data_IF_093243155487
#
_entry.id   IF_093243155487
#
_cell.length_a   1.000
_cell.length_b   1.000
_cell.length_c   1.000
_cell.angle_alpha   90.00
_cell.angle_beta   90.00
_cell.angle_gamma   90.00
#
_symmetry.space_group_name_H-M   'P 1'
#
loop_
_entity.id
_entity.type
_entity.pdbx_description
1 polymer ?
#
# COMPACT_ATOMS: atom_id res chain seq x y z
N UNK A 1 47.73 8.53 -15.71
CA UNK A 1 47.58 9.47 -16.69
C UNK A 1 46.25 9.32 -17.60
N UNK A 2 46.00 7.85 -17.77
CA UNK A 2 45.21 7.44 -18.76
C UNK A 2 43.87 7.01 -17.84
N UNK A 3 43.71 6.67 -16.71
CA UNK A 3 42.96 6.82 -15.58
C UNK A 3 42.26 7.93 -15.37
N UNK A 4 42.88 9.09 -15.41
CA UNK A 4 42.68 10.82 -14.78
C UNK A 4 41.82 11.16 -16.28
N UNK A 5 42.46 11.07 -17.20
CA UNK A 5 42.01 11.25 -18.82
C UNK A 5 40.29 10.95 -18.93
N UNK A 6 40.10 9.85 -18.48
CA UNK A 6 38.66 9.09 -18.85
C UNK A 6 37.64 9.79 -17.51
N UNK A 7 38.33 10.26 -16.05
CA UNK A 7 37.54 11.05 -15.33
C UNK A 7 37.29 12.26 -15.67
N UNK A 8 38.49 12.75 -15.95
CA UNK A 8 37.91 13.87 -16.63
C UNK A 8 37.19 14.26 -17.96
N UNK A 9 37.14 13.35 -18.75
CA UNK A 9 35.90 13.57 -20.23
C UNK A 9 34.83 13.08 -18.99
N UNK A 10 35.04 12.08 -18.17
CA UNK A 10 33.24 12.19 -17.15
C UNK A 10 32.85 13.26 -16.60
N UNK A 11 33.50 14.36 -16.00
CA UNK A 11 33.38 15.31 -15.23
C UNK A 11 32.82 16.35 -16.45
N UNK A 12 33.33 16.56 -17.45
CA UNK A 12 33.25 17.43 -18.92
C UNK A 12 31.69 16.49 -19.15
N UNK A 13 31.43 15.68 -19.51
CA UNK A 13 30.24 15.01 -19.85
C UNK A 13 29.03 15.40 -18.93
N UNK A 14 29.36 14.72 -17.54
CA UNK A 14 28.04 15.35 -16.60
C UNK A 14 27.83 16.88 -16.82
N UNK A 15 28.85 17.71 -16.84
CA UNK A 15 28.74 19.06 -16.67
C UNK A 15 27.76 19.50 -18.04
N UNK A 16 28.10 18.87 -18.48
CA UNK A 16 27.52 19.01 -20.45
C UNK A 16 25.77 18.43 -19.88
N UNK A 17 25.58 17.54 -19.23
CA UNK A 17 23.78 16.93 -18.93
C UNK A 17 23.44 17.96 -18.59
N UNK A 18 24.12 18.47 -16.94
CA UNK A 18 23.41 19.15 -16.01
C UNK A 18 23.15 20.51 -16.36
N UNK A 19 23.73 20.77 -17.30
CA UNK A 19 23.57 22.01 -18.25
C UNK A 19 22.29 22.33 -19.43
N UNK A 20 22.10 21.40 -20.05
CA UNK A 20 21.06 20.42 -20.72
C UNK A 20 19.95 20.18 -19.95
N UNK A 21 19.87 19.57 -19.27
CA UNK A 21 18.81 18.80 -18.32
C UNK A 21 18.46 19.32 -16.67
N UNK A 22 19.44 19.85 -16.35
CA UNK A 22 18.91 20.64 -15.05
C UNK A 22 20.01 19.96 -14.01
N UNK A 23 20.48 20.47 -12.84
CA UNK A 23 21.28 19.77 -11.88
C UNK A 23 20.62 18.79 -11.16
N UNK A 24 21.57 17.72 -11.17
CA UNK A 24 21.14 16.34 -10.22
C UNK A 24 20.90 15.34 -11.74
N UNK A 25 20.56 15.95 -13.01
CA UNK A 25 20.03 14.75 -14.10
C UNK A 25 20.77 13.37 -14.40
N UNK A 26 22.33 13.74 -13.69
CA UNK A 26 23.55 12.95 -14.05
C UNK A 26 23.93 13.00 -12.17
N UNK A 27 24.57 11.73 -11.66
CA UNK A 27 25.22 11.76 -9.96
C UNK A 27 25.63 10.74 -10.39
N UNK A 28 26.99 10.36 -9.29
CA UNK A 28 27.54 9.13 -9.10
C UNK A 28 26.36 8.46 -7.98
N UNK A 29 25.89 7.19 -8.47
CA UNK A 29 24.71 6.16 -7.16
C UNK A 29 25.08 6.57 -5.90
N UNK A 30 26.68 6.40 -5.47
CA UNK A 30 26.90 6.35 -3.94
C UNK A 30 27.18 7.70 -3.31
N UNK A 31 26.81 8.94 -4.15
CA UNK A 31 26.84 10.54 -3.83
C UNK A 31 25.55 11.05 -3.13
N UNK A 32 24.63 10.13 -3.49
CA UNK A 32 23.85 10.17 -2.31
C UNK A 32 23.97 9.09 -1.23
N UNK A 33 24.70 9.52 -0.27
CA UNK A 33 24.97 8.91 1.51
C UNK A 33 23.75 8.91 2.01
N UNK A 34 23.66 7.91 2.62
CA UNK A 34 22.74 7.86 3.43
C UNK A 34 20.86 7.93 3.11
N UNK A 35 20.85 8.84 1.84
CA UNK A 35 19.83 9.94 1.37
C UNK A 35 18.58 8.76 1.05
N UNK A 36 19.13 7.15 1.13
CA UNK A 36 18.10 6.01 0.26
C UNK A 36 17.05 5.76 1.79
N UNK A 37 16.48 6.82 2.71
CA UNK A 37 15.69 6.18 3.52
C UNK A 37 14.36 6.61 2.43
N UNK A 38 13.80 5.67 2.26
CA UNK A 38 12.55 5.64 1.55
C UNK A 38 11.44 6.50 2.45
N UNK A 39 11.10 7.53 1.94
CA UNK A 39 10.01 8.23 2.91
C UNK A 39 8.36 7.38 2.67
N UNK A 40 7.91 7.15 3.64
CA UNK A 40 6.98 6.17 3.03
C UNK A 40 5.40 6.93 4.34
N UNK A 41 4.14 6.41 4.11
CA UNK A 41 2.99 6.57 4.86
C UNK A 41 2.66 5.11 5.07
N UNK A 42 2.69 4.87 6.68
CA UNK A 42 2.25 4.29 7.08
C UNK A 42 0.50 3.23 6.75
N UNK A 43 0.51 2.45 6.24
CA UNK A 43 -1.02 1.90 5.94
C UNK A 43 -1.78 1.82 6.66
N UNK A 44 -1.39 1.83 7.91
CA UNK A 44 -2.28 2.04 9.43
C UNK A 44 -2.63 0.53 10.13
N UNK A 45 -1.55 -1.19 8.99
CA UNK A 45 -1.55 -2.21 9.62
C UNK A 45 -0.22 -2.10 10.05
N UNK A 46 0.13 -2.24 11.45
CA UNK A 46 1.51 -2.55 11.53
C UNK A 46 2.41 -4.00 10.83
N UNK A 47 1.45 -5.00 11.01
CA UNK A 47 1.49 -5.86 9.91
C UNK A 47 2.04 -5.93 8.76
N UNK A 48 1.27 -5.27 8.05
CA UNK A 48 1.62 -4.70 6.61
C UNK A 48 2.71 -3.78 6.37
N UNK A 49 3.18 -2.50 6.67
CA UNK A 49 4.39 -1.63 7.66
C UNK A 49 5.62 -2.91 7.44
N UNK A 50 5.38 -3.68 8.24
CA UNK A 50 6.68 -4.68 8.47
C UNK A 50 6.71 -5.70 7.19
N UNK A 51 6.10 -6.43 6.47
CA UNK A 51 5.68 -6.87 5.23
C UNK A 51 6.50 -6.16 4.07
N UNK A 52 6.09 -4.80 4.14
CA UNK A 52 6.67 -3.91 3.05
C UNK A 52 8.00 -3.93 3.49
N UNK A 53 8.48 -3.81 4.70
CA UNK A 53 10.30 -3.80 4.63
C UNK A 53 10.32 -2.54 5.24
N UNK A 54 9.86 -1.43 4.53
CA UNK A 54 10.42 0.21 4.33
C UNK A 54 9.66 0.41 5.90
N UNK A 55 8.28 -0.25 6.11
CA UNK A 55 7.64 0.57 7.43
C UNK A 55 6.36 1.44 6.42
N UNK A 56 6.11 0.95 5.50
CA UNK A 56 5.16 1.58 4.65
C UNK A 56 4.88 1.88 3.43
N UNK A 57 3.91 2.42 2.58
CA UNK A 57 3.74 2.71 1.16
C UNK A 57 4.76 4.19 0.93
N UNK A 58 5.80 3.45 0.25
CA UNK A 58 6.89 4.31 -0.67
C UNK A 58 6.33 5.52 -1.33
N UNK A 59 6.54 6.67 -0.88
CA UNK A 59 6.36 8.15 -1.91
C UNK A 59 6.81 8.36 -2.75
N UNK A 60 6.47 8.96 -3.60
CA UNK A 60 6.75 9.04 -5.03
C UNK A 60 6.61 7.61 -5.78
N UNK A 61 6.15 6.95 -6.05
CA UNK A 61 5.80 5.72 -6.12
C UNK A 61 3.98 4.93 -6.54
N UNK A 62 4.19 4.14 -7.24
CA UNK A 62 2.83 3.75 -7.39
C UNK A 62 3.18 2.61 -6.92
N UNK A 63 1.72 2.01 -6.34
CA UNK A 63 1.31 0.99 -5.70
C UNK A 63 0.04 0.26 -6.20
N UNK A 64 -0.43 -1.11 -6.56
CA UNK A 64 -1.55 -1.57 -6.95
C UNK A 64 -1.65 -2.79 -5.62
N UNK A 65 -3.02 -2.72 -5.35
CA UNK A 65 -3.98 -3.26 -4.14
C UNK A 65 -4.87 -4.06 -4.80
N UNK A 66 -4.86 -5.28 -5.16
CA UNK A 66 -5.81 -5.69 -5.72
C UNK A 66 -6.07 -7.32 -4.96
N UNK A 67 -7.56 -7.83 -5.23
CA UNK A 67 -8.11 -9.23 -4.41
C UNK A 67 -9.43 -9.35 -5.07
N UNK A 68 -10.46 -10.27 -4.93
CA UNK A 68 -11.37 -10.61 -4.60
C UNK A 68 -12.24 -9.33 -3.98
N UNK A 69 -13.85 -9.16 -4.61
CA UNK A 69 -14.69 -8.28 -3.54
C UNK A 69 -14.60 -8.31 -2.30
N UNK A 70 -14.87 -7.98 -1.23
CA UNK A 70 -14.89 -7.51 0.45
C UNK A 70 -13.39 -8.06 0.93
N UNK A 71 -12.18 -7.95 0.27
CA UNK A 71 -11.06 -8.54 0.57
C UNK A 71 -10.29 -7.26 0.85
N UNK A 72 -11.02 -6.08 1.11
CA UNK A 72 -10.57 -5.39 2.35
C UNK A 72 -9.25 -3.66 1.27
N UNK A 73 -9.36 -4.14 0.21
CA UNK A 73 -8.35 -3.19 -0.92
C UNK A 73 -8.85 -1.59 -0.58
N UNK A 74 -9.97 -1.28 -0.37
CA UNK A 74 -10.25 -0.12 0.09
C UNK A 74 -10.18 0.13 1.25
N UNK A 75 -10.48 -0.53 2.41
CA UNK A 75 -10.12 -0.21 3.69
C UNK A 75 -8.76 -0.05 3.68
N UNK A 76 -7.53 -0.64 3.11
CA UNK A 76 -5.97 -0.43 3.35
C UNK A 76 -5.93 0.72 2.73
N UNK A 77 -6.65 1.11 1.61
CA UNK A 77 -6.85 2.13 1.27
C UNK A 77 -6.93 3.40 1.81
N UNK A 78 -8.23 3.66 2.43
CA UNK A 78 -8.54 3.97 3.12
C UNK A 78 -7.83 4.48 4.33
N UNK A 79 -7.06 3.08 5.19
CA UNK A 79 -6.22 3.68 6.50
C UNK A 79 -5.07 4.23 5.82
N UNK A 80 -4.58 4.19 4.65
CA UNK A 80 -3.26 4.64 4.15
C UNK A 80 -3.27 6.14 4.32
N UNK A 81 -4.62 7.26 3.93
CA UNK A 81 -5.44 8.10 3.90
C UNK A 81 -5.39 8.71 5.21
N UNK A 82 -6.12 7.74 5.83
CA UNK A 82 -6.68 8.64 7.70
C UNK A 82 -4.67 8.75 8.29
N UNK A 83 -3.79 7.78 7.74
CA UNK A 83 -2.12 7.97 8.11
C UNK A 83 -1.73 9.00 7.69
N UNK A 84 -2.12 9.19 6.52
CA UNK A 84 -1.75 10.82 5.59
C UNK A 84 -1.90 11.94 6.58
N UNK A 85 -3.23 11.95 6.48
CA UNK A 85 -3.64 13.02 7.10
C UNK A 85 -3.46 13.58 8.59
N UNK A 86 -3.09 12.06 9.10
CA UNK A 86 -3.00 12.34 10.94
C UNK A 86 -1.55 12.95 10.93
N UNK A 87 -0.90 12.98 9.78
CA UNK A 87 0.74 13.29 9.19
C UNK A 87 0.54 14.40 9.28
N UNK A 88 -0.49 15.40 8.68
CA UNK A 88 -1.05 16.61 8.24
C UNK A 88 -0.74 16.84 6.85
N UNK A 89 -0.32 15.45 6.20
CA UNK A 89 -0.83 15.55 4.71
C UNK A 89 -2.31 15.85 3.89
N UNK A 90 -1.89 15.68 2.61
CA UNK A 90 -3.30 15.77 2.09
C UNK A 90 -3.39 15.07 1.02
N UNK A 91 -4.68 14.72 1.18
CA UNK A 91 -5.08 13.34 0.26
C UNK A 91 -6.72 13.17 -0.77
N UNK A 92 -5.94 12.40 -1.84
CA UNK A 92 -7.16 12.53 -2.43
C UNK A 92 -7.81 11.20 -3.02
N UNK A 93 -9.45 11.07 -3.52
CA UNK A 93 -9.67 9.95 -3.67
C UNK A 93 -10.50 10.50 -5.02
N UNK A 94 -10.19 9.23 -6.05
CA UNK A 94 -10.91 9.21 -7.22
C UNK A 94 -11.43 8.08 -7.44
N UNK A 95 -13.12 8.32 -7.32
CA UNK A 95 -14.14 7.21 -6.88
C UNK A 95 -14.81 6.85 -8.01
N UNK A 96 -14.00 5.70 -9.16
CA UNK A 96 -14.34 5.86 -10.31
C UNK A 96 -15.93 4.50 -10.06
N UNK A 97 -15.83 4.10 -9.21
CA UNK A 97 -16.85 2.75 -8.80
C UNK A 97 -18.23 3.67 -8.17
N UNK A 98 -18.46 4.93 -7.65
CA UNK A 98 -19.36 5.35 -6.91
C UNK A 98 -20.16 4.80 -6.03
N UNK A 99 -18.66 4.40 -4.96
CA UNK A 99 -19.41 3.15 -3.80
C UNK A 99 -18.92 3.88 -2.58
N UNK A 100 -17.87 5.30 -2.58
CA UNK A 100 -17.39 5.63 -0.82
C UNK A 100 -18.40 5.96 -0.97
N UNK A 101 -18.17 5.21 0.54
CA UNK A 101 -19.30 5.82 2.28
C UNK A 101 -18.80 6.55 2.99
N UNK A 102 -19.02 7.92 3.23
CA UNK A 102 -18.42 8.80 3.72
C UNK A 102 -18.44 8.45 5.36
N UNK A 103 -19.43 8.17 6.01
CA UNK A 103 -20.01 7.41 7.18
C UNK A 103 -18.62 6.25 7.51
N UNK A 104 -18.86 5.45 6.70
CA UNK A 104 -17.70 4.12 6.65
C UNK A 104 -16.44 5.14 6.90
N UNK A 105 -15.89 5.81 5.87
CA UNK A 105 -14.23 6.24 5.36
C UNK A 105 -13.94 7.50 7.16
N UNK A 106 -14.97 8.23 7.67
CA UNK A 106 -14.75 8.43 9.11
C UNK A 106 -14.74 7.54 10.28
N UNK A 107 -15.39 6.28 10.59
CA UNK A 107 -15.04 5.33 11.05
C UNK A 107 -13.50 4.77 10.56
N UNK A 108 -13.15 5.14 10.08
CA UNK A 108 -11.54 4.32 9.80
C UNK A 108 -10.34 5.60 9.82
N UNK A 109 -10.89 6.83 10.44
CA UNK A 109 -10.44 8.08 10.74
C UNK A 109 -9.87 9.23 9.63
N UNK A 110 -10.29 8.83 8.89
CA UNK A 110 -10.46 9.47 7.64
C UNK A 110 -10.91 10.82 7.86
N UNK A 111 -10.28 12.01 7.68
CA UNK A 111 -10.94 13.31 7.75
C UNK A 111 -11.74 14.33 6.59
N UNK A 112 -12.95 13.56 6.21
CA UNK A 112 -14.03 14.22 4.97
C UNK A 112 -13.93 15.43 4.55
N UNK A 113 -13.36 16.33 5.88
CA UNK A 113 -13.52 17.68 5.41
C UNK A 113 -13.10 18.17 4.37
N UNK A 114 -11.68 17.59 4.95
CA UNK A 114 -10.42 17.76 4.40
C UNK A 114 -10.11 16.20 3.24
N UNK A 115 -10.31 16.15 2.93
CA UNK A 115 -10.55 14.71 1.78
C UNK A 115 -10.78 15.21 0.29
N UNK A 116 -10.00 15.58 -0.15
CA UNK A 116 -10.67 16.07 -1.96
C UNK A 116 -11.00 14.38 -2.74
N UNK A 117 -12.70 14.64 -3.08
CA UNK A 117 -13.11 13.48 -3.55
C UNK A 117 -13.42 14.04 -5.05
N UNK A 118 -13.04 13.39 -6.15
CA UNK A 118 -13.64 13.44 -7.75
C UNK A 118 -14.15 12.07 -8.13
N UNK A 119 -15.32 12.24 -8.85
CA UNK A 119 -16.23 11.27 -9.18
C UNK A 119 -16.57 11.04 -11.06
N UNK A 120 -15.29 11.00 -11.70
CA UNK A 120 -15.27 10.85 -12.85
C UNK A 120 -16.16 10.49 -14.12
N UNK A 121 -16.50 10.93 -15.12
CA UNK A 121 -16.98 10.65 -15.92
C UNK A 121 -16.45 9.13 -17.19
N UNK A 122 -15.67 9.68 -17.06
CA UNK A 122 -14.38 8.79 -17.78
C UNK A 122 -13.45 8.32 -17.39
N UNK A 123 -12.54 7.28 -17.73
CA UNK A 123 -11.23 6.81 -17.50
C UNK A 123 -10.04 7.50 -17.71
N UNK A 124 -10.58 8.41 -18.90
CA UNK A 124 -9.36 9.39 -18.89
C UNK A 124 -9.39 10.67 -18.38
N UNK A 125 -10.54 11.17 -18.18
CA UNK A 125 -10.85 12.49 -16.92
C UNK A 125 -10.14 12.23 -15.91
N UNK A 126 -10.54 10.44 -15.15
CA UNK A 126 -10.34 10.12 -13.98
C UNK A 126 -8.49 10.55 -14.22
N UNK A 127 -7.60 9.84 -14.93
CA UNK A 127 -6.32 9.48 -14.72
C UNK A 127 -5.95 11.24 -15.11
N UNK A 128 -6.50 12.14 -15.90
CA UNK A 128 -6.23 13.33 -16.05
C UNK A 128 -6.30 14.41 -14.60
N UNK A 129 -7.15 13.81 -14.23
CA UNK A 129 -7.39 14.65 -12.52
C UNK A 129 -6.29 14.56 -11.80
N UNK A 130 -5.79 12.85 -11.83
CA UNK A 130 -4.59 12.23 -11.09
C UNK A 130 -3.26 12.84 -11.68
N UNK A 131 -3.07 13.32 -12.96
CA UNK A 131 -1.89 13.59 -13.35
C UNK A 131 -1.68 15.01 -12.82
N UNK A 132 -2.91 15.99 -12.99
CA UNK A 132 -2.73 17.08 -12.53
C UNK A 132 -2.64 17.74 -10.84
N UNK A 133 -3.32 16.68 -10.46
CA UNK A 133 -3.24 16.81 -8.79
C UNK A 133 -1.69 16.14 -8.30
N UNK A 134 -1.04 15.18 -8.97
CA UNK A 134 0.56 14.90 -9.01
C UNK A 134 1.25 16.10 -9.16
N UNK A 135 1.07 16.85 -10.30
CA UNK A 135 1.42 18.00 -10.72
C UNK A 135 1.63 19.27 -9.74
N UNK A 136 0.80 19.08 -9.29
CA UNK A 136 0.55 20.32 -7.97
C UNK A 136 1.18 20.18 -6.83
N UNK A 137 1.99 19.25 -7.02
CA UNK A 137 2.97 19.04 -5.91
C UNK A 137 2.25 18.88 -4.14
N UNK A 138 0.96 19.56 -4.29
CA UNK A 138 0.22 19.87 -2.94
C UNK A 138 0.03 18.14 -2.77
N UNK A 139 -0.62 17.51 -2.97
CA UNK A 139 -0.69 16.09 -2.71
C UNK A 139 -0.30 14.83 -2.37
N UNK A 140 -0.17 14.68 -0.77
CA UNK A 140 0.19 13.62 -0.47
C UNK A 140 0.38 11.60 -0.64
N UNK A 141 -0.89 11.85 -0.80
CA UNK A 141 -1.68 10.67 -1.24
C UNK A 141 -3.38 10.53 -2.18
N UNK A 142 -3.24 9.75 -3.42
CA UNK A 142 -3.92 9.15 -4.03
C UNK A 142 -4.52 8.22 -4.21
N UNK A 143 -6.02 7.92 -4.08
CA UNK A 143 -6.06 6.36 -4.40
C UNK A 143 -7.03 6.71 -5.81
N UNK A 144 -7.06 5.56 -6.78
CA UNK A 144 -7.89 5.42 -7.29
C UNK A 144 -8.83 3.83 -6.76
N UNK A 145 -9.74 4.15 -7.12
CA UNK A 145 -10.80 3.01 -6.69
C UNK A 145 -11.77 2.97 -7.73
N UNK A 146 -12.35 2.41 -9.17
CA UNK A 146 -10.70 1.00 -9.08
C UNK A 146 -10.56 1.13 -10.18
N UNK A 147 -9.44 0.59 -11.13
CA UNK A 147 -8.85 -0.03 -12.41
C UNK A 147 -9.87 -0.12 -13.20
N UNK A 148 -10.73 -1.20 -12.97
CA UNK A 148 -12.18 -2.22 -13.29
C UNK A 148 -12.81 -1.08 -13.90
N UNK A 149 -13.28 -0.14 -13.02
CA UNK A 149 -14.05 0.76 -13.06
C UNK A 149 -13.77 2.55 -14.27
N UNK A 150 -12.07 2.10 -14.37
CA UNK A 150 -11.86 3.47 -15.48
C UNK A 150 -12.10 3.20 -17.31
N UNK A 151 -13.40 3.16 -16.96
CA UNK A 151 -13.78 3.01 -18.49
C UNK A 151 -13.74 4.05 -19.89
N UNK A 152 -12.93 4.35 -20.79
CA UNK A 152 -12.61 4.75 -21.61
C UNK A 152 -13.94 5.75 -22.52
N UNK A 153 -14.00 6.82 -22.77
CA UNK A 153 -15.02 7.22 -23.47
C UNK A 153 -15.47 6.74 -24.56
N UNK A 154 -14.72 6.17 -25.39
CA UNK A 154 -15.08 5.93 -26.55
C UNK A 154 -16.02 4.05 -26.14
N UNK A 155 -15.87 3.42 -25.18
CA UNK A 155 -16.45 2.28 -24.36
C UNK A 155 -18.19 2.80 -23.80
N UNK A 156 -17.60 4.03 -23.48
CA UNK A 156 -19.09 4.82 -22.51
C UNK A 156 -20.24 5.05 -23.85
N UNK A 157 -19.56 5.79 -24.77
CA UNK A 157 -20.52 6.28 -25.81
C UNK A 157 -20.68 5.25 -26.56
N UNK A 158 -19.89 4.03 -27.07
CA UNK A 158 -20.63 2.86 -28.00
C UNK A 158 -21.96 2.32 -27.36
N UNK A 159 -22.03 1.12 -28.40
CA UNK A 159 -23.44 0.20 -28.10
C UNK A 159 -22.87 -1.13 -26.95
N UNK A 160 -24.08 -1.42 -26.25
CA UNK A 160 -23.82 -2.60 -26.16
C UNK A 160 -23.74 -3.44 -27.01
N UNK A 161 -22.52 -4.57 -27.05
CA UNK A 161 -21.85 -5.17 -28.11
C UNK A 161 -20.84 -4.56 -28.80
N UNK A 162 -20.80 -3.59 -28.89
CA UNK A 162 -19.02 -3.04 -29.49
C UNK A 162 -18.13 -3.42 -29.10
N UNK A 163 -17.16 -4.01 -30.19
CA UNK A 163 -15.96 -4.43 -30.01
C UNK A 163 -14.83 -3.56 -29.53
N UNK A 164 -14.87 -3.27 -28.24
CA UNK A 164 -13.86 -2.03 -28.32
C UNK A 164 -12.52 -2.67 -27.60
N UNK A 165 -11.58 -3.73 -28.26
CA UNK A 165 -10.48 -3.81 -27.80
C UNK A 165 -9.54 -3.36 -27.32
N UNK A 166 -9.26 -3.47 -25.92
CA UNK A 166 -7.74 -3.62 -25.79
C UNK A 166 -7.69 -2.16 -25.43
N UNK A 167 -8.96 -1.06 -25.33
CA UNK A 167 -9.00 0.17 -25.49
C UNK A 167 -8.46 0.74 -24.22
N UNK A 168 -8.76 0.37 -22.78
CA UNK A 168 -8.88 0.48 -21.51
C UNK A 168 -7.23 0.73 -21.43
N UNK A 169 -6.26 -1.06 -21.86
CA UNK A 169 -5.05 -1.48 -21.61
C UNK A 169 -4.24 0.31 -22.38
N UNK A 170 -4.50 -0.05 -23.01
CA UNK A 170 -3.76 1.62 -23.97
C UNK A 170 -3.63 2.59 -23.36
N UNK A 171 -5.17 3.39 -22.57
CA UNK A 171 -5.36 4.33 -21.95
C UNK A 171 -4.35 4.59 -20.71
N UNK A 172 -4.35 3.10 -19.70
CA UNK A 172 -3.77 2.99 -18.85
C UNK A 172 -1.73 2.98 -19.07
N UNK A 173 -1.95 2.64 -20.05
CA UNK A 173 -0.50 2.58 -20.59
C UNK A 173 -0.22 3.79 -20.84
N UNK A 174 -0.76 4.57 -21.54
CA UNK A 174 -0.50 6.22 -21.57
C UNK A 174 -0.62 7.01 -20.54
N UNK A 175 -1.12 6.61 -19.63
CA UNK A 175 -1.22 7.53 -18.10
C UNK A 175 -0.39 7.16 -17.33
N UNK A 176 -0.18 5.97 -17.18
CA UNK A 176 0.74 5.48 -16.10
C UNK A 176 2.57 6.04 -17.00
N UNK A 177 2.70 6.44 -17.79
CA UNK A 177 3.91 6.82 -18.88
C UNK A 177 4.05 8.51 -18.00
N UNK A 178 3.15 9.14 -18.19
CA UNK A 178 3.11 10.39 -18.03
C UNK A 178 2.90 10.52 -16.39
N UNK A 179 2.35 9.91 -15.87
CA UNK A 179 2.24 9.82 -14.05
C UNK A 179 3.33 9.62 -13.42
N UNK A 180 4.25 8.09 -14.27
CA UNK A 180 5.39 7.82 -13.52
C UNK A 180 6.36 8.96 -13.00
N UNK A 181 6.24 9.78 -14.01
CA UNK A 181 7.17 10.86 -14.50
C UNK A 181 6.83 11.79 -13.42
N UNK A 182 5.69 12.44 -13.57
CA UNK A 182 5.17 13.41 -12.19
C UNK A 182 5.50 13.19 -10.90
N UNK A 183 5.19 11.80 -10.45
CA UNK A 183 5.12 11.33 -9.13
C UNK A 183 6.54 11.64 -8.59
N UNK A 184 7.88 10.92 -9.45
CA UNK A 184 9.10 11.00 -8.56
C UNK A 184 9.24 12.23 -7.71
N UNK A 185 8.73 13.57 -9.05
CA UNK A 185 9.29 14.52 -8.55
C UNK A 185 8.36 15.26 -6.83
N UNK A 186 6.96 14.74 -7.29
CA UNK A 186 6.03 15.24 -6.10
C UNK A 186 5.94 14.55 -4.75
N UNK A 187 6.66 13.36 -4.97
CA UNK A 187 6.59 12.41 -3.18
C UNK A 187 5.16 11.91 -3.14
N UNK A 188 4.17 11.93 -4.22
CA UNK A 188 3.09 11.93 -3.78
C UNK A 188 2.66 10.09 -3.65
N UNK A 189 2.16 9.11 -2.63
CA UNK A 189 1.46 8.20 -2.87
C UNK A 189 0.69 7.91 -3.94
N UNK A 190 1.01 7.06 -4.67
CA UNK A 190 -0.37 6.65 -5.76
C UNK A 190 -0.85 5.67 -5.47
N UNK A 191 -1.97 4.75 -5.29
CA UNK A 191 -2.51 3.53 -4.84
C UNK A 191 -3.45 3.54 -5.75
N UNK A 192 -3.79 2.62 -6.60
CA UNK A 192 -4.72 1.95 -7.66
C UNK A 192 -5.35 1.03 -6.90
N UNK A 193 -6.81 0.49 -6.22
CA UNK A 193 -7.00 -0.37 -6.30
C UNK A 193 -7.46 -1.31 -7.21
N UNK A 194 -7.77 -2.93 -7.52
CA UNK A 194 -7.96 -3.26 -8.73
C UNK A 194 -8.27 -4.57 -8.50
N UNK A 195 -9.62 -5.35 -9.76
CA UNK A 195 -10.23 -6.27 -9.56
C UNK A 195 -9.52 -8.04 -9.70
N UNK A 196 -10.05 -8.68 -9.62
CA UNK A 196 -9.45 -10.55 -10.08
C UNK A 196 -10.30 -10.35 -10.76
N UNK A 197 -9.84 -10.99 -12.37
CA UNK A 197 -10.76 -11.57 -13.42
C UNK A 197 -10.10 -12.51 -14.12
N UNK A 198 -10.58 -13.47 -14.63
CA UNK A 198 -10.34 -14.86 -15.09
C UNK A 198 -9.63 -15.11 -16.43
N UNK A 199 -8.23 -15.39 -16.79
CA UNK A 199 -8.17 -15.48 -18.14
C UNK A 199 -8.98 -17.00 -18.52
N UNK A 200 -9.21 -16.71 -19.82
CA UNK A 200 -10.27 -17.98 -20.28
C UNK A 200 -9.23 -17.97 -21.14
N UNK A 201 -9.23 -19.71 -21.03
CA UNK A 201 -8.34 -20.98 -21.59
C UNK A 201 -7.04 -21.06 -20.84
N UNK A 202 -6.73 -20.62 -19.76
CA UNK A 202 -5.46 -21.04 -19.34
C UNK A 202 -6.30 -22.29 -18.61
N UNK A 203 -5.29 -23.86 -19.03
CA UNK A 203 -5.57 -24.95 -18.46
C UNK A 203 -4.53 -25.50 -17.42
N UNK A 204 -3.05 -24.69 -17.33
CA UNK A 204 -2.05 -24.69 -16.50
C UNK A 204 -1.66 -23.57 -15.69
N UNK A 205 -1.36 -23.75 -14.64
CA UNK A 205 -0.99 -22.56 -13.63
C UNK A 205 -2.35 -21.39 -13.30
N UNK A 206 -2.02 -20.24 -12.67
CA UNK A 206 -2.97 -19.62 -12.58
C UNK A 206 -3.85 -18.98 -13.34
N UNK A 207 -5.04 -18.83 -13.33
CA UNK A 207 -5.84 -18.45 -14.39
C UNK A 207 -6.08 -16.53 -13.73
N UNK A 208 -5.92 -16.23 -12.46
CA UNK A 208 -6.03 -15.30 -12.29
C UNK A 208 -5.46 -14.11 -12.89
N UNK A 209 -6.19 -12.76 -13.49
CA UNK A 209 -5.38 -11.64 -13.72
C UNK A 209 -6.28 -10.16 -13.43
N UNK A 210 -5.24 -9.37 -13.28
CA UNK A 210 -6.18 -7.77 -12.82
C UNK A 210 -7.01 -7.21 -13.98
N UNK A 211 -7.68 -5.94 -13.78
CA UNK A 211 -8.20 -5.08 -15.34
C UNK A 211 -7.34 -4.24 -15.70
N UNK A 212 -7.44 -3.49 -16.50
CA UNK A 212 -6.18 -2.68 -16.88
C UNK A 212 -4.99 -2.80 -17.89
N UNK A 213 -5.03 -4.10 -18.45
CA UNK A 213 -3.85 -4.40 -18.93
C UNK A 213 -2.59 -4.83 -17.92
N UNK A 214 -1.67 -4.95 -18.63
CA UNK A 214 -0.13 -5.15 -18.17
C UNK A 214 0.53 -4.40 -17.41
N UNK A 215 0.46 -3.25 -17.82
CA UNK A 215 1.25 -1.37 -17.60
C UNK A 215 1.07 -1.43 -16.26
N UNK A 216 -0.07 -1.47 -15.67
CA UNK A 216 0.09 -1.10 -14.08
C UNK A 216 0.73 -2.07 -12.98
N UNK A 217 0.85 -3.33 -13.51
CA UNK A 217 1.97 -4.44 -12.73
C UNK A 217 3.33 -4.54 -13.54
N UNK A 218 3.93 -3.37 -14.30
CA UNK A 218 5.04 -3.34 -14.48
C UNK A 218 5.82 -1.66 -13.97
N UNK A 219 4.77 -0.66 -13.70
CA UNK A 219 4.85 0.55 -13.32
C UNK A 219 5.02 0.37 -11.86
N UNK A 220 3.92 -0.31 -11.05
CA UNK A 220 4.07 -0.19 -9.44
C UNK A 220 5.52 -0.61 -8.76
N UNK A 221 5.24 -0.39 -7.84
CA UNK A 221 7.27 -0.54 -7.02
C UNK A 221 6.44 -1.40 -6.23
N UNK A 222 5.26 -1.66 -5.27
CA UNK A 222 4.31 -2.25 -4.72
C UNK A 222 3.02 -2.83 -5.26
N UNK A 223 2.90 -4.48 -5.11
CA UNK A 223 1.64 -5.00 -5.55
C UNK A 223 1.36 -5.93 -4.25
N UNK A 224 -0.03 -5.56 -3.78
CA UNK A 224 -0.22 -6.46 -3.09
C UNK A 224 -1.68 -7.14 -2.90
N UNK A 225 -1.30 -8.51 -3.11
CA UNK A 225 -2.88 -9.72 -3.39
C UNK A 225 -3.74 -9.80 -1.97
N UNK A 226 -4.40 -9.01 -1.73
CA UNK A 226 -5.23 -9.03 -0.53
C UNK A 226 -7.03 -10.22 -0.89
N UNK A 227 -6.36 -11.30 0.54
CA UNK A 227 -8.11 -11.70 0.49
C UNK A 227 -8.41 -11.87 1.61
N UNK A 228 -9.73 -11.90 2.32
CA UNK A 228 -10.28 -12.60 3.06
C UNK A 228 -10.37 -13.99 3.25
N UNK A 229 -9.64 -14.38 4.49
CA UNK A 229 -9.73 -15.59 4.65
C UNK A 229 -9.95 -16.68 6.23
N UNK A 230 -10.63 -15.74 6.91
CA UNK A 230 -11.85 -15.99 7.80
C UNK A 230 -12.77 -14.98 8.10
N UNK A 231 -14.11 -15.53 9.27
CA UNK A 231 -14.64 -14.62 9.36
C UNK A 231 -15.02 -14.49 10.79
N UNK A 232 -14.58 -13.32 11.68
CA UNK A 232 -14.02 -13.28 13.30
C UNK A 232 -15.83 -13.52 13.63
N UNK A 233 -15.97 -14.04 14.97
CA UNK A 233 -17.25 -14.53 15.46
C UNK A 233 -17.14 -14.11 16.95
N UNK A 234 -18.21 -12.98 17.43
CA UNK A 234 -18.23 -13.08 19.12
C UNK A 234 -19.87 -13.85 19.66
N UNK A 235 -19.38 -15.01 20.25
CA UNK A 235 -20.76 -16.11 20.29
C UNK A 235 -21.09 -16.33 18.61
N UNK A 236 -22.56 -16.12 18.44
CA UNK A 236 -22.97 -15.90 17.38
C UNK A 236 -22.78 -14.17 16.53
N UNK A 237 -22.50 -13.43 17.43
CA UNK A 237 -22.79 -12.58 16.04
C UNK A 237 -21.17 -12.33 15.20
N UNK A 238 -21.04 -12.01 13.56
CA UNK A 238 -19.94 -11.34 13.11
C UNK A 238 -19.17 -10.26 13.72
N UNK A 239 -18.76 -10.52 13.76
CA UNK A 239 -18.13 -8.81 14.17
C UNK A 239 -16.64 -7.90 13.18
N UNK A 240 -16.27 -8.63 12.30
CA UNK A 240 -15.17 -9.10 11.73
C UNK A 240 -14.89 -9.73 10.81
N UNK A 241 -13.72 -9.38 10.29
CA UNK A 241 -13.34 -10.62 9.43
C UNK A 241 -11.64 -10.14 9.40
N UNK A 242 -10.99 -11.37 8.92
CA UNK A 242 -9.66 -11.68 8.98
C UNK A 242 -8.90 -11.77 7.72
N UNK A 243 -8.09 -11.21 7.08
CA UNK A 243 -7.65 -10.76 5.64
C UNK A 243 -6.39 -11.33 5.34
N UNK A 244 -5.28 -12.06 4.67
CA UNK A 244 -4.14 -11.94 4.26
C UNK A 244 -3.91 -10.90 3.40
N UNK A 245 -2.63 -10.07 3.23
CA UNK A 245 -2.26 -9.43 2.29
C UNK A 245 -0.84 -10.04 1.89
N UNK A 246 -0.54 -10.53 0.78
CA UNK A 246 0.49 -11.27 -0.13
C UNK A 246 1.50 -9.88 -0.97
N UNK A 247 2.60 -9.73 -0.27
CA UNK A 247 3.24 -8.23 -1.06
C UNK A 247 4.15 -9.47 -2.27
N UNK A 248 3.20 -9.39 -3.16
CA UNK A 248 3.70 -10.17 -4.48
C UNK A 248 4.74 -9.60 -5.47
N UNK A 249 5.12 -8.17 -5.13
CA UNK A 249 6.22 -7.03 -5.86
C UNK A 249 6.59 -5.97 -5.17
N UNK A 250 7.85 -5.93 -4.48
CA UNK A 250 8.29 -4.71 -3.78
C UNK A 250 9.40 -4.36 -4.31
N UNK A 251 9.49 -3.19 -5.09
CA UNK A 251 10.75 -2.81 -5.78
C UNK A 251 11.93 -2.10 -4.42
N UNK A 252 11.53 -1.47 -3.01
CA UNK A 252 12.17 -0.59 -2.52
C UNK A 252 12.99 -2.10 -0.64
N UNK A 253 11.83 -3.32 -0.82
CA UNK A 253 12.41 -4.22 -0.03
C UNK A 253 12.40 -5.95 -0.64
N UNK A 254 12.99 -6.43 -0.24
CA UNK A 254 12.29 -8.14 -0.41
C UNK A 254 10.81 -8.40 -0.74
N UNK A 255 9.92 -9.02 -1.70
CA UNK A 255 9.10 -9.23 -2.09
C UNK A 255 8.46 -10.62 -1.60
N UNK A 256 7.61 -10.62 -1.43
CA UNK A 256 6.69 -12.21 -0.84
C UNK A 256 6.28 -12.50 0.35
N UNK A 257 6.93 -11.52 1.29
CA UNK A 257 6.39 -11.55 2.38
C UNK A 257 4.80 -11.45 3.15
N UNK A 258 4.14 -11.88 3.53
CA UNK A 258 2.91 -12.06 4.08
C UNK A 258 2.23 -11.35 5.43
N UNK A 259 1.28 -10.68 5.84
CA UNK A 259 0.53 -9.82 6.44
C UNK A 259 -0.75 -10.22 6.76
N UNK A 260 -0.82 -10.78 8.22
CA UNK A 260 -2.40 -10.87 8.15
C UNK A 260 -2.94 -9.89 9.30
N UNK A 261 -4.15 -9.65 9.06
CA UNK A 261 -4.73 -8.17 9.94
C UNK A 261 -6.42 -8.75 10.17
N UNK A 262 -6.79 -8.14 11.00
CA UNK A 262 -7.99 -7.51 10.79
C UNK A 262 -8.89 -6.69 10.41
N UNK A 263 -10.20 -6.75 10.03
CA UNK A 263 -11.10 -5.53 9.72
C UNK A 263 -12.03 -6.23 10.43
N UNK A 264 -12.45 -5.15 11.35
CA UNK A 264 -13.40 -5.14 12.36
C UNK A 264 -14.78 -4.39 11.28
N UNK A 265 -16.07 -4.35 11.92
CA UNK A 265 -16.91 -3.48 11.57
C UNK A 265 -17.37 -2.42 11.66
N UNK A 266 -16.71 -2.24 13.30
CA UNK A 266 -16.77 -0.35 13.51
C UNK A 266 -15.55 0.39 13.38
N UNK A 267 -14.05 -0.23 12.74
CA UNK A 267 -13.06 0.81 12.93
C UNK A 267 -12.34 0.72 11.10
N UNK A 268 -12.49 -0.31 10.89
CA UNK A 268 -11.34 -0.92 9.81
C UNK A 268 -10.60 -2.04 10.45
N UNK A 269 -9.31 -1.64 10.04
CA UNK A 269 -8.05 -2.49 10.43
C UNK A 269 -7.96 -1.84 12.10
N UNK A 270 -7.64 -2.88 12.59
CA UNK A 270 -7.71 -3.60 14.38
C UNK A 270 -6.38 -3.35 14.68
N UNK A 271 -6.03 -1.78 14.74
CA UNK A 271 -4.45 -1.46 15.10
C UNK A 271 -3.89 -2.36 16.44
N UNK A 272 -4.92 -2.44 17.63
CA UNK A 272 -4.49 -3.17 18.46
C UNK A 272 -4.21 -4.92 18.56
N UNK A 273 -5.26 -4.98 17.84
CA UNK A 273 -5.17 -6.63 17.11
C UNK A 273 -3.92 -6.68 16.84
N UNK A 274 -3.55 -6.23 15.51
CA UNK A 274 -2.17 -6.24 14.99
C UNK A 274 -0.90 -6.33 15.94
N UNK A 275 -0.75 -5.38 16.81
CA UNK A 275 0.07 -5.12 18.02
C UNK A 275 0.02 -6.31 18.16
N UNK A 276 -0.70 -6.77 18.93
CA UNK A 276 -0.79 -8.37 19.55
C UNK A 276 -0.25 -9.81 19.40
N UNK A 277 -0.83 -9.70 17.72
CA UNK A 277 -0.40 -10.56 16.76
C UNK A 277 1.18 -10.80 15.99
N UNK A 278 1.48 -9.38 16.10
CA UNK A 278 3.09 -9.30 15.22
C UNK A 278 3.89 -9.39 16.49
N UNK A 279 3.29 -8.92 17.74
CA UNK A 279 4.09 -8.76 19.39
C UNK A 279 4.33 -10.14 19.78
N UNK A 280 3.47 -10.86 19.59
CA UNK A 280 3.52 -12.87 19.98
C UNK A 280 4.39 -13.30 18.78
N UNK A 281 4.08 -12.97 17.54
CA UNK A 281 4.97 -13.44 16.37
C UNK A 281 6.64 -13.12 16.64
N UNK A 282 6.92 -11.97 17.00
CA UNK A 282 8.50 -11.46 17.43
C UNK A 282 9.10 -11.66 18.35
N UNK A 283 7.94 -12.72 19.53
CA UNK A 283 8.88 -12.80 20.91
C UNK A 283 8.52 -11.75 22.07
N UNK A 284 8.49 -10.66 21.41
CA UNK A 284 7.73 -9.48 22.11
C UNK A 284 7.02 -9.41 23.39
N UNK A 285 5.74 -10.29 23.12
CA UNK A 285 4.54 -10.36 24.19
C UNK A 285 5.18 -11.82 23.88
N UNK A 286 4.86 -12.38 25.34
CA UNK A 286 5.12 -13.68 25.75
C UNK A 286 3.59 -14.36 26.30
N UNK A 287 3.03 -15.47 25.70
CA UNK A 287 1.64 -16.34 26.59
C UNK A 287 1.93 -16.97 27.25
N UNK A 288 1.62 -17.14 28.27
CA UNK A 288 1.64 -18.21 29.59
C UNK A 288 0.24 -18.71 29.94
N UNK A 289 -0.57 -19.83 29.23
CA UNK A 289 -1.56 -20.30 29.06
C UNK A 289 -2.54 -19.30 28.68
N UNK A 290 -3.56 -18.49 28.96
CA UNK A 290 -4.93 -17.96 28.12
C UNK A 290 -4.15 -16.40 28.75
N UNK A 291 -2.96 -15.96 29.46
CA UNK A 291 -2.97 -14.52 29.74
C UNK A 291 -1.36 -14.16 28.86
N UNK A 292 -1.42 -12.92 28.24
CA UNK A 292 -1.12 -12.59 27.50
C UNK A 292 0.17 -11.53 28.63
N UNK A 293 1.65 -11.18 28.33
CA UNK A 293 2.74 -10.36 29.18
C UNK A 293 2.86 -9.44 28.13
N UNK A 294 3.63 -8.60 28.39
CA UNK A 294 4.28 -7.01 27.98
C UNK A 294 5.44 -7.38 28.83
N UNK A 295 6.70 -7.97 28.85
CA UNK A 295 7.39 -7.90 29.80
C UNK A 295 7.24 -8.51 31.27
N UNK A 296 6.85 -8.47 32.15
CA UNK A 296 6.61 -8.73 33.39
C UNK A 296 5.22 -8.03 33.71
N UNK A 297 4.55 -7.28 32.38
CA UNK A 297 2.72 -6.93 33.08
C UNK A 297 2.05 -7.52 32.43
N UNK A 298 0.67 -7.99 32.95
CA UNK A 298 -0.25 -8.92 32.55
C UNK A 298 -1.07 -7.77 31.81
N UNK A 299 -1.10 -7.96 30.01
CA UNK A 299 -2.08 -6.92 28.98
C UNK A 299 -3.53 -7.38 29.07
N UNK A 300 -4.09 -9.05 29.46
CA UNK A 300 -4.90 -9.00 29.38
C UNK A 300 -4.84 -10.98 29.39
N UNK A 301 -5.91 -11.65 29.61
CA UNK A 301 -6.20 -12.84 29.54
C UNK A 301 -7.29 -13.08 28.26
N UNK A 302 -6.69 -13.93 27.09
CA UNK A 302 -6.73 -13.62 26.01
C UNK A 302 -7.19 -12.38 24.98
N UNK A 303 -7.06 -13.01 23.93
CA UNK A 303 -6.63 -11.83 23.10
C UNK A 303 -7.54 -10.47 23.03
N UNK A 304 -8.98 -10.45 22.97
CA UNK A 304 -10.00 -9.67 23.39
C UNK A 304 -9.79 -8.47 24.51
N UNK A 305 -9.69 -9.26 25.79
CA UNK A 305 -9.73 -8.42 26.77
C UNK A 305 -7.95 -7.55 26.65
N UNK A 306 -6.55 -8.13 26.26
CA UNK A 306 -5.95 -7.43 25.74
C UNK A 306 -5.63 -6.54 24.60
N UNK A 307 -6.96 -6.26 23.54
CA UNK A 307 -7.07 -5.48 22.56
C UNK A 307 -7.62 -4.28 23.21
N UNK A 308 -8.75 -4.53 24.36
CA UNK A 308 -9.65 -3.49 25.12
C UNK A 308 -8.41 -2.80 25.60
N UNK A 309 -7.45 -3.43 26.70
CA UNK A 309 -6.93 -2.90 27.06
C UNK A 309 -5.69 -1.83 26.52
N UNK A 310 -5.40 -2.46 25.47
CA UNK A 310 -4.20 -1.06 24.25
C UNK A 310 -5.46 -0.20 23.84
N UNK A 311 -6.56 -0.48 23.80
CA UNK A 311 -7.51 0.26 23.10
C UNK A 311 -7.63 1.43 24.06
N UNK A 312 -7.22 1.24 25.41
CA UNK A 312 -7.95 2.21 26.31
C UNK A 312 -6.50 2.65 26.86
N UNK A 313 -5.69 2.38 27.04
CA UNK A 313 -3.99 3.08 27.31
C UNK A 313 -3.14 2.90 26.29
N UNK A 314 -3.43 4.41 25.14
CA UNK A 314 -2.66 4.44 24.38
C UNK A 314 -0.85 4.40 24.88
N UNK A 315 -0.81 4.97 25.97
CA UNK A 315 0.92 4.91 26.15
C UNK A 315 1.24 3.26 25.94
N UNK A 316 0.79 2.76 26.56
CA UNK A 316 1.17 1.12 26.03
C UNK A 316 1.15 0.68 25.08
N UNK A 317 0.04 1.30 24.19
CA UNK A 317 0.33 0.83 23.11
C UNK A 317 1.43 0.88 22.13
N UNK A 318 1.78 2.22 22.39
CA UNK A 318 2.90 3.24 22.18
C UNK A 318 3.79 2.38 22.28
N UNK A 319 4.15 1.85 23.73
CA UNK A 319 5.36 1.56 24.15
C UNK A 319 5.62 -0.04 23.72
N UNK A 320 4.80 -0.87 23.27
CA UNK A 320 4.69 -2.11 22.65
C UNK A 320 4.54 -1.65 20.82
N UNK A 321 4.28 -1.00 20.22
CA UNK A 321 4.66 -0.69 19.07
C UNK A 321 6.26 -0.19 19.22
N UNK A 322 6.41 0.56 19.82
CA UNK A 322 8.28 1.11 19.70
C UNK A 322 8.95 -0.07 19.59
N UNK A 323 8.83 -1.08 20.72
CA UNK A 323 9.55 -2.20 21.21
C UNK A 323 9.80 -3.11 19.78
N UNK A 324 7.99 -3.52 19.18
CA UNK A 324 8.22 -4.20 18.00
C UNK A 324 9.10 -3.76 17.21
N UNK A 325 9.00 -2.12 16.57
CA UNK A 325 10.06 -1.87 15.51
C UNK A 325 11.31 -1.82 15.83
N UNK A 326 11.62 -1.69 17.40
CA UNK A 326 12.99 -1.78 17.74
C UNK A 326 13.42 -3.44 17.49
N UNK A 327 12.83 -4.44 17.97
CA UNK A 327 12.64 -5.70 17.53
C UNK A 327 13.15 -6.06 15.87
N UNK A 328 12.04 -5.38 14.90
CA UNK A 328 12.23 -5.96 13.67
C UNK A 328 13.47 -5.07 13.24
N UNK A 329 14.27 -3.92 13.92
CA UNK A 329 15.27 -3.36 13.45
C UNK A 329 16.89 -4.25 13.71
N UNK A 330 16.32 -4.67 15.00
CA UNK A 330 17.86 -5.39 16.00
C UNK A 330 17.70 -6.84 15.07
N UNK A 331 16.21 -7.33 14.80
CA UNK A 331 16.50 -8.80 14.49
C UNK A 331 16.77 -8.91 13.05
N UNK A 332 17.98 -9.39 12.66
CA UNK A 332 18.16 -10.44 11.11
C UNK A 332 17.76 -10.96 10.82
N UNK A 333 16.61 -11.67 11.76
CA UNK A 333 15.57 -12.75 11.52
C UNK A 333 14.52 -11.99 10.34
N UNK A 334 14.60 -12.69 8.85
CA UNK A 334 13.59 -12.48 7.83
C UNK A 334 12.56 -12.32 8.40
N UNK A 335 11.54 -11.90 8.49
CA UNK A 335 9.87 -12.29 8.43
C UNK A 335 9.90 -13.13 7.44
N UNK A 336 8.46 -14.31 8.09
CA UNK A 336 8.52 -15.48 7.08
C UNK A 336 7.78 -15.28 5.65
N UNK A 337 8.81 -15.74 4.74
CA UNK A 337 8.34 -15.65 3.93
C UNK A 337 6.86 -16.10 2.95
N UNK A 338 6.38 -16.78 3.69
CA UNK A 338 5.33 -17.95 3.78
C UNK A 338 4.47 -18.57 5.25
N UNK A 339 3.48 -18.30 5.07
CA UNK A 339 2.97 -19.06 6.41
C UNK A 339 3.26 -20.43 6.18
N UNK A 340 3.66 -21.19 7.24
CA UNK A 340 4.04 -22.32 7.52
C UNK A 340 4.85 -23.12 7.09
N UNK A 341 6.17 -22.49 6.72
CA UNK A 341 7.83 -23.05 6.84
C UNK A 341 8.44 -22.24 8.11
N UNK A 342 8.27 -23.07 9.35
CA UNK A 342 9.30 -22.93 10.01
C UNK A 342 10.55 -23.11 9.95
N UNK A 343 11.88 -23.05 9.61
CA UNK A 343 13.18 -23.03 9.23
C UNK A 343 13.29 -24.57 10.04
N UNK A 344 12.88 -25.29 9.36
CA UNK A 344 13.53 -26.77 9.65
C UNK A 344 15.20 -26.68 9.32
N UNK A 345 15.87 -26.95 11.04
CA UNK A 345 17.28 -26.44 10.56
C UNK A 345 17.83 -27.63 9.60
#
# INVERSE_FOLDING_TARGET
>A
MALDQKLQAIKIAMEQIEKQFGKGSIMKFGEKGDKMNVEVISTGSIAIDIALGVGGFPRGRITEIYGPEASGKTTIALHCIAEAQKAGGTAAFIDAEHALDPSRAEAMGVDINNLYISQPDTGEQALEIVETLIRSGAIDVIVIDSVAALVPRAEIEGEMGDSVMGVQARLMSQALRKITGAISKSKCVVIFTNQLRMKIGVMFGNPETTTGGMALKFYSSIRIDTRKIETLKDGDVVIGSRHRARIVKNKVAPPFRVAEFDILNDGGISREGGLIDVGVELAVLTKKGAFIYFGTEIIGQGREAARAALKENHKLAKQLEDAIWKSVKTSKTPLPKQVGEIEEE
#
